data_IF_487888012806
#
_entry.id   IF_487888012806
#
_cell.length_a   1.000
_cell.length_b   1.000
_cell.length_c   1.000
_cell.angle_alpha   90.00
_cell.angle_beta   90.00
_cell.angle_gamma   90.00
#
_symmetry.space_group_name_H-M   'P 1'
#
loop_
_entity.id
_entity.type
_entity.pdbx_description
1 polymer ?
#
# COMPACT_ATOMS: atom_id res chain seq x y z
N UNK A 1 -13.86 9.37 0.28
CA UNK A 1 -14.38 7.69 0.22
C UNK A 1 -13.35 6.80 0.26
N UNK A 2 -13.04 5.80 1.42
CA UNK A 2 -12.36 4.84 1.38
C UNK A 2 -11.83 3.19 0.50
N UNK A 3 -11.23 3.14 0.61
CA UNK A 3 -10.76 1.47 -0.18
C UNK A 3 -10.04 1.02 1.28
N UNK A 4 -10.20 -0.32 0.89
CA UNK A 4 -9.61 -1.41 2.09
C UNK A 4 -8.80 -1.85 1.23
N UNK A 5 -7.43 -2.35 1.32
CA UNK A 5 -6.89 -3.44 1.26
C UNK A 5 -6.06 -4.23 1.93
N UNK A 6 -5.66 -5.66 1.20
CA UNK A 6 -4.70 -6.64 2.68
C UNK A 6 -3.71 -6.92 1.91
N UNK A 7 -2.65 -6.20 2.34
CA UNK A 7 -1.31 -6.39 1.58
C UNK A 7 -0.88 -7.52 2.31
N UNK A 8 -0.33 -8.64 1.24
CA UNK A 8 0.67 -9.62 2.40
C UNK A 8 2.00 -9.36 0.86
N UNK A 9 2.97 -9.78 1.91
CA UNK A 9 4.19 -9.32 1.80
C UNK A 9 4.71 -10.83 2.24
N UNK A 10 5.85 -11.47 1.01
CA UNK A 10 6.21 -12.99 0.87
C UNK A 10 7.50 -13.06 1.57
N UNK A 11 8.38 -12.67 2.28
CA UNK A 11 9.76 -12.96 2.45
C UNK A 11 10.65 -14.36 1.59
N UNK A 12 11.06 -13.44 0.59
CA UNK A 12 12.05 -14.99 -0.33
C UNK A 12 13.37 -14.73 -0.06
N UNK A 13 13.64 -13.58 1.08
CA UNK A 13 15.12 -13.66 1.37
C UNK A 13 15.49 -14.77 2.28
N UNK A 14 17.06 -14.42 2.60
CA UNK A 14 17.61 -15.91 3.73
C UNK A 14 17.54 -14.47 4.69
N UNK A 15 17.00 -13.45 4.96
CA UNK A 15 17.24 -12.42 6.37
C UNK A 15 15.55 -11.87 6.48
N UNK A 16 15.44 -11.25 7.93
CA UNK A 16 14.49 -10.69 8.90
C UNK A 16 14.57 -9.06 7.84
N UNK A 17 13.24 -9.40 7.42
CA UNK A 17 12.41 -8.37 6.56
C UNK A 17 11.81 -7.51 7.30
N UNK A 18 11.92 -5.93 7.43
CA UNK A 18 10.65 -4.63 7.75
C UNK A 18 10.83 -4.28 7.12
N UNK A 19 8.89 -4.52 6.33
CA UNK A 19 8.73 -4.04 5.31
C UNK A 19 8.04 -2.70 5.96
N UNK A 20 7.92 -1.34 5.15
CA UNK A 20 7.41 -0.15 5.26
C UNK A 20 6.43 -0.44 4.35
N UNK A 21 5.23 0.14 4.33
CA UNK A 21 4.20 0.10 3.43
C UNK A 21 4.00 2.14 3.16
N UNK A 22 4.33 2.90 1.97
CA UNK A 22 3.82 3.99 1.56
C UNK A 22 3.23 3.72 0.48
N UNK A 23 2.20 4.69 0.39
CA UNK A 23 0.73 5.07 -1.32
C UNK A 23 1.43 6.36 -1.94
N UNK A 24 1.15 6.23 -2.99
CA UNK A 24 1.49 7.39 -3.99
C UNK A 24 0.28 7.55 -4.78
N UNK A 25 -0.25 8.60 -4.67
CA UNK A 25 -1.83 9.12 -5.60
C UNK A 25 -1.88 10.64 -6.11
N UNK A 26 -3.29 10.53 -6.10
CA UNK A 26 -3.62 12.09 -6.48
C UNK A 26 -3.62 12.75 -4.90
N UNK A 27 -3.54 14.13 -5.34
CA UNK A 27 -3.69 15.28 -4.34
C UNK A 27 -4.85 15.14 -2.95
N UNK A 28 -4.19 15.10 -1.77
CA UNK A 28 -5.44 14.58 -0.80
C UNK A 28 -5.17 13.38 -0.56
N UNK A 29 -4.33 12.48 -1.40
CA UNK A 29 -5.05 11.33 -0.44
C UNK A 29 -3.86 11.20 1.18
N UNK A 30 -4.68 10.72 1.80
CA UNK A 30 -4.53 9.62 3.03
C UNK A 30 -4.45 8.55 2.81
N UNK A 31 -3.45 7.98 3.75
CA UNK A 31 -3.60 6.11 4.19
C UNK A 31 -3.09 6.13 5.69
N UNK A 32 -4.02 4.57 5.71
CA UNK A 32 -3.19 4.05 7.25
C UNK A 32 -2.88 2.88 6.50
N UNK A 33 -1.59 2.67 6.83
CA UNK A 33 -1.06 0.95 7.05
C UNK A 33 -0.94 1.02 8.32
N UNK A 34 -1.36 -0.41 8.74
CA UNK A 34 -0.74 -1.03 9.56
C UNK A 34 0.48 -1.02 9.82
N UNK A 35 1.01 -1.11 11.12
CA UNK A 35 2.02 -0.99 11.82
C UNK A 35 3.51 -2.10 11.02
N UNK A 36 4.52 -1.41 10.29
CA UNK A 36 5.46 -2.08 10.03
C UNK A 36 5.81 -3.44 10.57
N UNK A 37 5.95 -3.93 9.23
CA UNK A 37 5.77 -5.97 9.37
C UNK A 37 6.68 -6.41 9.66
N UNK A 38 7.28 -7.07 10.16
CA UNK A 38 8.44 -7.99 10.16
C UNK A 38 7.94 -9.26 9.57
N UNK A 39 9.08 -9.65 9.09
CA UNK A 39 8.63 -10.86 8.02
C UNK A 39 9.84 -11.62 8.35
N UNK A 40 10.00 -13.09 8.93
CA UNK A 40 11.15 -14.00 8.81
C UNK A 40 11.19 -14.56 7.63
N UNK A 41 12.31 -15.33 7.16
CA UNK A 41 12.40 -16.06 5.85
C UNK A 41 11.48 -16.66 5.99
N UNK A 42 11.36 -16.43 4.30
CA UNK A 42 10.24 -17.76 3.63
C UNK A 42 9.11 -17.94 4.35
N UNK A 43 8.51 -16.88 5.36
CA UNK A 43 7.26 -16.34 6.32
C UNK A 43 6.65 -15.44 5.24
N UNK A 44 5.08 -15.32 5.62
CA UNK A 44 4.52 -14.42 4.42
C UNK A 44 3.78 -13.43 5.87
N UNK A 45 4.32 -11.94 6.10
CA UNK A 45 3.52 -10.71 6.09
C UNK A 45 2.16 -10.43 5.64
N UNK A 46 1.32 -9.83 6.50
CA UNK A 46 -0.30 -9.49 5.99
C UNK A 46 -0.22 -7.91 6.63
N UNK A 47 -0.64 -6.91 6.39
CA UNK A 47 -1.18 -6.16 6.79
C UNK A 47 -2.45 -5.29 6.67
N UNK A 48 -3.22 -4.60 6.65
CA UNK A 48 -4.11 -3.42 5.94
C UNK A 48 -3.89 -2.02 5.99
N UNK A 49 -4.22 -1.98 4.36
CA UNK A 49 -4.39 -0.68 3.83
C UNK A 49 -5.62 0.09 3.56
N UNK A 50 -5.48 0.96 4.46
CA UNK A 50 -6.65 1.66 3.75
C UNK A 50 -5.91 3.30 3.38
N UNK A 51 -7.18 3.50 2.57
CA UNK A 51 -6.58 4.80 1.44
C UNK A 51 -7.74 5.42 1.94
N UNK A 52 -8.04 6.82 1.95
CA UNK A 52 -8.87 7.91 1.81
C UNK A 52 -8.18 8.61 1.12
N UNK A 53 -9.67 8.88 -0.18
CA UNK A 53 -9.45 10.56 -1.01
C UNK A 53 -10.65 11.16 -1.00
N UNK A 54 -10.71 12.73 -0.29
CA UNK A 54 -11.42 13.61 -0.55
C UNK A 54 -12.63 13.43 -1.34
N UNK A 55 -13.65 13.69 -1.68
CA UNK A 55 -14.62 13.46 -3.03
C UNK A 55 -14.20 14.61 -4.00
N UNK A 56 -14.00 15.72 -3.32
CA UNK A 56 -13.57 17.14 -4.22
C UNK A 56 -12.41 16.23 -4.64
N UNK A 57 -11.44 15.86 -4.32
CA UNK A 57 -10.09 15.51 -5.43
C UNK A 57 -10.25 14.00 -6.56
N UNK A 58 -11.26 13.53 -6.31
CA UNK A 58 -11.66 12.42 -7.21
C UNK A 58 -12.42 13.15 -8.51
N UNK A 59 -11.45 13.33 -9.54
CA UNK A 59 -11.96 13.88 -11.29
C UNK A 59 -12.21 12.34 -11.43
N UNK A 60 -12.03 11.04 -11.37
CA UNK A 60 -12.51 10.44 -11.82
C UNK A 60 -13.21 8.98 -10.99
N UNK A 61 -14.03 7.66 -11.54
CA UNK A 61 -14.41 6.80 -10.92
C UNK A 61 -13.29 5.89 -10.75
N UNK A 62 -11.96 5.94 -11.34
CA UNK A 62 -10.94 4.48 -11.12
C UNK A 62 -9.15 5.99 -11.30
N UNK A 63 -9.24 5.87 -10.33
CA UNK A 63 -7.79 6.65 -10.08
C UNK A 63 -6.58 5.40 -9.92
N UNK A 64 -5.43 5.81 -10.47
CA UNK A 64 -4.22 4.68 -10.04
C UNK A 64 -3.47 5.32 -8.96
N UNK A 65 -3.56 4.33 -8.05
CA UNK A 65 -2.23 4.58 -6.91
C UNK A 65 -1.37 3.63 -6.80
N UNK A 66 -0.43 4.22 -6.46
CA UNK A 66 0.88 2.83 -6.52
C UNK A 66 1.45 3.05 -4.88
N UNK A 67 1.48 1.21 -4.59
CA UNK A 67 1.92 0.85 -3.37
C UNK A 67 2.94 0.74 -3.50
N UNK A 68 3.69 1.63 -2.60
CA UNK A 68 5.28 1.01 -2.52
C UNK A 68 5.74 0.10 -1.14
N UNK A 69 6.54 -0.94 -1.20
CA UNK A 69 6.95 -1.68 0.10
C UNK A 69 8.38 -1.83 -0.20
N UNK A 70 8.98 -0.90 0.98
CA UNK A 70 10.44 -1.41 1.35
C UNK A 70 10.61 -1.95 2.23
N UNK A 71 11.96 -2.53 2.58
CA UNK A 71 12.87 -2.89 3.41
C UNK A 71 13.56 -2.08 4.04
N UNK A 72 13.49 -1.60 5.25
CA UNK A 72 13.61 -0.92 6.37
C UNK A 72 15.10 -1.20 6.78
N UNK A 73 15.48 -2.90 6.64
CA UNK A 73 16.91 -3.21 6.52
C UNK A 73 17.69 -3.29 5.37
N UNK A 74 17.50 -2.98 4.42
CA UNK A 74 17.65 -3.03 3.26
C UNK A 74 17.35 -2.56 2.32
N UNK A 75 17.48 -0.68 1.73
CA UNK A 75 16.68 0.01 0.64
C UNK A 75 17.15 -0.83 -0.55
N UNK A 76 17.98 -1.72 -0.73
CA UNK A 76 17.52 -2.40 -2.13
C UNK A 76 16.33 -3.55 -2.13
N UNK A 77 15.95 -3.65 -1.60
CA UNK A 77 14.62 -4.80 -1.35
C UNK A 77 13.19 -4.15 -1.62
N UNK A 78 12.59 -3.55 -2.84
CA UNK A 78 11.59 -2.59 -3.01
C UNK A 78 10.55 -3.51 -3.39
N UNK A 79 9.23 -2.75 -3.66
CA UNK A 79 8.49 -3.97 -4.55
C UNK A 79 7.71 -2.79 -4.26
N UNK A 80 6.85 -2.53 -6.01
CA UNK A 80 5.64 -1.23 -6.53
C UNK A 80 4.70 -2.52 -7.08
N UNK A 81 3.48 -1.89 -6.86
CA UNK A 81 2.22 -2.46 -6.68
C UNK A 81 1.36 -1.24 -7.45
N UNK A 82 0.76 -1.25 -9.07
CA UNK A 82 -0.43 -0.56 -9.22
C UNK A 82 -1.43 -1.06 -8.88
N UNK A 83 -2.33 -0.25 -8.76
CA UNK A 83 -4.27 -0.68 -8.22
C UNK A 83 -5.04 0.71 -8.48
N UNK A 84 -5.85 0.44 -8.70
CA UNK A 84 -7.18 1.37 -8.98
C UNK A 84 -7.74 2.04 -7.59
N UNK A 85 -7.91 2.91 -7.44
CA UNK A 85 -8.79 3.83 -6.22
C UNK A 85 -10.21 3.98 -6.99
N UNK A 86 -10.98 2.90 -6.04
CA UNK A 86 -12.62 2.55 -6.80
C UNK A 86 -13.10 3.65 -6.51
N UNK A 87 -13.69 4.95 -6.69
CA UNK A 87 -14.98 6.11 -6.59
C UNK A 87 -16.59 5.52 -6.86
N UNK A 88 -17.57 5.56 -5.71
CA UNK A 88 -18.46 5.97 -6.41
C UNK A 88 -19.03 6.34 -7.64
N UNK A 89 -19.79 6.54 -8.40
CA UNK A 89 -20.18 7.01 -10.06
C UNK A 89 -21.16 8.52 -9.25
N UNK A 90 -20.71 9.36 -9.56
CA UNK A 90 -21.28 10.33 -9.68
C UNK A 90 -22.74 10.31 -10.40
N UNK A 91 -23.68 10.48 -9.47
CA UNK A 91 -25.03 10.77 -9.87
C UNK A 91 -25.58 11.75 -10.26
#
# INVERSE_FOLDING_TARGET
IQNKWTIKVVNKSNEVIHADISVTGPAGLTYVAGKQITIQPGNVGSTTLLVRIPKNNLTETSTPVHIHVKDLNNDEISADYETAFLSPKKR
#
